data_IF_365650218774
#
_entry.id   IF_365650218774
#
_cell.length_a   1.000
_cell.length_b   1.000
_cell.length_c   1.000
_cell.angle_alpha   90.00
_cell.angle_beta   90.00
_cell.angle_gamma   90.00
#
_symmetry.space_group_name_H-M   'P 1'
#
loop_
_entity.id
_entity.type
_entity.pdbx_description
1 polymer ?
#
# COMPACT_ATOMS: atom_id res chain seq x y z
N UNK A 1 17.79 -16.05 -23.35
CA UNK A 1 16.89 -15.90 -22.25
C UNK A 1 16.55 -14.48 -22.36
N UNK A 2 17.65 -13.22 -22.59
CA UNK A 2 17.04 -11.78 -22.39
C UNK A 2 16.16 -11.23 -23.66
N UNK A 3 16.16 -11.98 -24.57
CA UNK A 3 15.35 -11.73 -25.68
C UNK A 3 13.53 -11.60 -25.55
N UNK A 4 13.42 -12.71 -24.96
CA UNK A 4 11.89 -12.45 -24.37
C UNK A 4 11.38 -11.46 -23.24
N UNK A 5 11.91 -10.86 -22.73
CA UNK A 5 11.80 -9.60 -21.92
C UNK A 5 11.57 -8.16 -22.56
N UNK A 6 10.39 -8.23 -23.07
CA UNK A 6 9.20 -6.91 -23.92
C UNK A 6 9.89 -6.14 -23.05
N UNK A 7 10.29 -4.91 -23.22
CA UNK A 7 10.71 -3.38 -22.13
C UNK A 7 9.18 -2.39 -21.71
N UNK A 8 8.54 -2.89 -20.86
CA UNK A 8 6.75 -2.23 -21.03
C UNK A 8 6.70 -0.30 -21.19
N UNK A 9 8.07 0.11 -20.87
CA UNK A 9 8.26 1.26 -21.15
C UNK A 9 8.69 1.78 -19.31
N UNK A 10 8.86 3.16 -19.59
CA UNK A 10 9.32 3.12 -18.45
C UNK A 10 7.89 4.01 -17.49
N UNK A 11 6.85 2.95 -17.14
CA UNK A 11 6.08 3.32 -15.65
C UNK A 11 6.61 3.37 -14.28
N UNK A 12 6.16 4.07 -13.82
CA UNK A 12 5.99 4.02 -12.41
C UNK A 12 5.60 2.50 -11.36
N UNK A 13 6.31 1.93 -10.28
CA UNK A 13 5.94 1.39 -9.54
C UNK A 13 4.12 1.56 -9.03
N UNK A 14 3.76 2.87 -8.51
CA UNK A 14 2.72 2.88 -8.03
C UNK A 14 1.74 3.52 -9.18
N UNK A 15 2.11 3.67 -10.48
CA UNK A 15 1.15 2.82 -11.31
C UNK A 15 0.67 1.61 -11.48
N UNK A 16 1.95 0.46 -11.90
CA UNK A 16 1.90 -0.96 -11.49
C UNK A 16 0.77 -1.04 -10.23
N UNK A 17 0.74 -0.50 -9.12
CA UNK A 17 -0.17 -0.98 -7.77
C UNK A 17 -1.33 -0.44 -8.54
N UNK A 18 -1.89 0.96 -8.70
CA UNK A 18 -3.08 1.36 -9.31
C UNK A 18 -3.97 0.35 -9.76
N UNK A 19 -2.97 -0.25 -11.16
CA UNK A 19 -3.70 -1.18 -12.12
C UNK A 19 -3.89 -2.17 -11.64
N UNK A 20 -3.00 -2.89 -10.83
CA UNK A 20 -2.91 -4.27 -10.12
C UNK A 20 -4.43 -4.16 -9.13
N UNK A 21 -4.47 -3.56 -8.24
CA UNK A 21 -5.58 -3.16 -7.63
C UNK A 21 -6.79 -3.51 -7.78
N UNK A 22 -7.22 -2.53 -9.17
CA UNK A 22 -8.26 -2.80 -9.62
C UNK A 22 -8.51 -3.91 -10.23
N UNK A 23 -7.66 -4.39 -10.85
CA UNK A 23 -7.37 -6.04 -11.42
C UNK A 23 -7.94 -7.18 -10.08
N UNK A 24 -7.25 -6.75 -9.13
CA UNK A 24 -7.47 -7.60 -8.35
C UNK A 24 -8.76 -7.59 -7.45
N UNK A 25 -9.31 -6.42 -7.79
CA UNK A 25 -11.09 -5.92 -6.85
C UNK A 25 -11.70 -6.47 -8.19
N UNK A 26 -11.78 -6.60 -9.21
CA UNK A 26 -11.98 -7.16 -10.21
C UNK A 26 -13.00 -8.41 -9.93
N UNK A 27 -11.79 -9.73 -9.41
CA UNK A 27 -11.65 -11.08 -9.37
C UNK A 27 -12.05 -11.08 -8.01
N UNK A 28 -11.99 -10.07 -6.89
CA UNK A 28 -12.29 -10.46 -5.54
C UNK A 28 -13.30 -9.12 -4.80
N UNK A 29 -14.33 -9.77 -4.38
CA UNK A 29 -15.57 -8.72 -3.70
C UNK A 29 -14.73 -8.51 -2.63
N UNK A 30 -14.43 -9.11 -1.85
CA UNK A 30 -14.06 -8.50 -0.37
C UNK A 30 -12.51 -7.49 -0.37
N UNK A 31 -11.95 -6.81 -1.27
CA UNK A 31 -10.94 -6.05 -1.57
C UNK A 31 -11.51 -4.50 -1.18
N UNK A 32 -10.85 -3.93 -0.35
CA UNK A 32 -11.65 -2.70 -0.29
C UNK A 32 -9.96 -1.97 -0.10
N UNK A 33 -9.98 -0.63 -0.38
CA UNK A 33 -8.92 0.07 -0.60
C UNK A 33 -9.34 1.44 0.67
N UNK A 34 -8.26 1.20 1.15
CA UNK A 34 -8.41 2.32 2.57
C UNK A 34 -7.02 3.42 1.81
N UNK A 35 -7.51 5.06 2.03
CA UNK A 35 -6.54 5.96 1.87
C UNK A 35 -6.47 6.88 3.05
N UNK A 36 -5.01 7.69 3.71
CA UNK A 36 -4.93 8.92 4.39
C UNK A 36 -4.74 9.92 3.36
N UNK A 37 -5.28 10.91 2.53
CA UNK A 37 -5.73 11.50 1.92
C UNK A 37 -5.24 11.89 0.75
N UNK A 38 -3.79 10.05 0.41
CA UNK A 38 -3.14 10.50 -1.35
C UNK A 38 -3.64 9.43 -2.38
N UNK A 39 -5.04 9.48 -2.38
CA UNK A 39 -5.59 8.87 -3.35
C UNK A 39 -5.23 9.04 -4.65
N UNK A 40 -5.04 10.24 -5.30
CA UNK A 40 -4.57 10.91 -6.64
C UNK A 40 -2.94 10.50 -6.93
N UNK A 41 -2.33 10.43 -5.64
CA UNK A 41 -0.50 9.83 -5.27
C UNK A 41 -0.41 8.28 -5.41
N UNK A 42 -1.71 7.80 -5.12
CA UNK A 42 -1.44 6.31 -4.92
C UNK A 42 -1.93 5.84 -6.02
N UNK A 43 -2.53 6.52 -7.24
CA UNK A 43 -3.25 5.93 -8.88
C UNK A 43 -4.52 5.29 -8.33
N UNK A 44 -5.21 5.80 -7.46
CA UNK A 44 -6.49 5.35 -6.77
C UNK A 44 -7.88 5.46 -7.58
N UNK A 45 -7.46 6.48 -8.75
CA UNK A 45 -8.96 7.12 -9.26
C UNK A 45 -9.46 5.97 -9.96
N UNK A 46 -8.73 5.00 -10.60
CA UNK A 46 -9.80 4.26 -11.42
C UNK A 46 -10.46 3.03 -10.37
N UNK A 47 -9.68 2.88 -9.06
CA UNK A 47 -10.61 1.71 -8.12
C UNK A 47 -11.68 2.31 -7.45
N UNK A 48 -11.99 3.93 -7.14
CA UNK A 48 -12.85 4.28 -6.71
C UNK A 48 -14.15 4.63 -8.07
N UNK A 49 -13.54 5.02 -9.17
CA UNK A 49 -14.70 5.02 -10.01
C UNK A 49 -15.37 3.61 -9.91
N UNK A 50 -14.75 2.75 -10.21
CA UNK A 50 -15.09 1.15 -10.07
C UNK A 50 -16.07 0.86 -9.40
N UNK A 51 -15.31 1.02 -8.30
CA UNK A 51 -15.85 0.51 -6.55
C UNK A 51 -16.16 1.25 -5.72
N UNK A 52 -17.37 2.20 -6.26
CA UNK A 52 -17.15 3.37 -4.91
C UNK A 52 -17.25 3.01 -3.75
N UNK A 53 -18.13 1.74 -3.34
CA UNK A 53 -18.44 1.35 -2.21
C UNK A 53 -17.33 0.47 -1.25
N UNK A 54 -16.37 0.67 -2.31
CA UNK A 54 -14.94 -0.26 -1.39
C UNK A 54 -13.87 0.47 -1.10
N UNK A 55 -14.25 1.63 -1.39
CA UNK A 55 -12.94 3.10 -1.31
C UNK A 55 -13.66 3.92 -0.02
N UNK A 56 -12.72 3.78 0.78
CA UNK A 56 -12.79 4.78 2.19
C UNK A 56 -11.56 5.57 2.24
N UNK A 57 -12.07 6.92 2.63
CA UNK A 57 -11.24 7.38 2.67
C UNK A 57 -11.12 7.72 4.52
N UNK A 58 -9.89 8.05 4.41
CA UNK A 58 -9.58 7.72 6.17
C UNK A 58 -9.31 9.53 6.37
N UNK A 59 -9.19 10.36 6.07
CA UNK A 59 -8.25 11.30 5.94
C UNK A 59 -6.94 11.55 6.40
N UNK A 60 -6.28 12.64 6.67
CA UNK A 60 -5.13 12.62 7.48
C UNK A 60 -4.69 12.14 8.77
N UNK A 61 -5.11 10.72 8.76
CA UNK A 61 -4.96 9.85 9.76
C UNK A 61 -4.77 8.30 9.76
N UNK A 62 -3.42 8.18 9.69
CA UNK A 62 -2.73 7.11 9.52
C UNK A 62 -3.01 5.52 10.58
N UNK A 63 -3.16 6.21 11.84
CA UNK A 63 -2.91 5.51 12.74
C UNK A 63 -4.52 4.67 12.95
N UNK A 64 -5.76 5.74 12.68
CA UNK A 64 -6.69 5.14 12.51
C UNK A 64 -6.95 4.48 11.88
N UNK A 65 -6.64 4.66 10.05
CA UNK A 65 -6.66 3.91 9.06
C UNK A 65 -6.19 2.60 9.11
N UNK A 66 -4.60 2.48 9.85
CA UNK A 66 -4.31 1.28 10.66
C UNK A 66 -5.33 0.37 11.17
N UNK A 67 -5.89 1.04 12.32
CA UNK A 67 -7.04 0.74 13.19
C UNK A 67 -8.30 0.36 12.20
N UNK A 68 -8.83 0.89 11.68
CA UNK A 68 -9.92 0.60 10.51
C UNK A 68 -9.52 -0.44 9.79
N UNK A 69 -8.47 -0.96 9.19
CA UNK A 69 -8.14 -1.82 8.48
C UNK A 69 -8.17 -2.94 9.12
N UNK A 70 -7.20 -2.82 10.51
CA UNK A 70 -7.63 -4.48 10.88
C UNK A 70 -8.84 -4.90 11.48
N UNK A 71 -9.73 -3.77 12.39
CA UNK A 71 -11.27 -3.82 12.20
C UNK A 71 -12.01 -5.21 11.04
N UNK A 72 -11.96 -4.18 10.06
CA UNK A 72 -12.70 -4.78 8.73
C UNK A 72 -12.00 -6.39 8.29
N UNK A 73 -10.66 -6.67 8.51
CA UNK A 73 -10.45 -8.22 8.69
C UNK A 73 -11.54 -8.97 9.06
N UNK A 74 -11.91 -8.59 10.66
CA UNK A 74 -13.12 -9.55 11.12
C UNK A 74 -14.08 -9.46 10.15
N UNK A 75 -14.45 -8.56 9.58
CA UNK A 75 -15.40 -8.72 8.91
C UNK A 75 -15.62 -9.54 7.34
N UNK A 76 -14.34 -9.99 7.38
CA UNK A 76 -14.09 -11.25 6.20
C UNK A 76 -13.35 -9.93 5.10
N UNK A 77 -12.96 -8.84 5.30
CA UNK A 77 -12.20 -8.30 4.36
C UNK A 77 -11.28 -7.81 3.97
N UNK A 78 -10.27 -7.79 3.15
CA UNK A 78 -9.41 -7.65 3.05
C UNK A 78 -8.62 -5.96 2.60
N UNK A 79 -8.43 -5.06 3.23
CA UNK A 79 -8.02 -4.14 3.32
C UNK A 79 -6.60 -3.79 2.33
N UNK A 80 -6.62 -2.74 1.56
CA UNK A 80 -5.47 -2.38 1.13
C UNK A 80 -5.40 -0.99 1.37
N UNK A 81 -4.36 -1.01 2.81
CA UNK A 81 -4.26 0.97 3.21
C UNK A 81 -3.00 1.66 2.60
N UNK A 82 -3.46 3.25 2.11
CA UNK A 82 -2.35 3.43 1.20
C UNK A 82 -2.30 4.91 1.32
N UNK A 83 -1.05 4.69 1.68
CA UNK A 83 -0.50 6.60 1.82
C UNK A 83 0.91 6.16 1.74
N UNK A 84 1.86 7.55 2.07
CA UNK A 84 3.38 7.51 1.60
C UNK A 84 4.39 6.66 2.82
N UNK A 85 5.47 6.64 2.48
CA UNK A 85 5.85 5.46 3.26
C UNK A 85 6.31 5.82 4.45
N UNK A 86 6.71 7.33 4.44
CA UNK A 86 7.28 7.72 6.06
C UNK A 86 5.68 7.24 7.20
N UNK A 87 4.79 7.67 6.41
CA UNK A 87 3.12 8.01 7.10
C UNK A 87 2.70 6.39 7.32
N UNK A 88 2.90 5.59 6.57
CA UNK A 88 2.56 4.20 6.30
C UNK A 88 3.63 3.13 7.38
N UNK A 89 4.65 3.16 7.63
CA UNK A 89 5.10 2.54 8.92
C UNK A 89 5.76 3.37 9.59
N UNK A 90 6.77 4.54 9.66
CA UNK A 90 7.65 5.25 10.84
C UNK A 90 5.93 5.83 11.39
N UNK A 91 5.35 6.46 10.77
CA UNK A 91 4.45 7.27 11.95
C UNK A 91 3.20 6.42 12.63
N UNK A 92 3.02 5.06 12.16
CA UNK A 92 2.07 4.25 12.51
C UNK A 92 2.45 2.55 13.42
N UNK A 93 3.65 2.94 13.14
CA UNK A 93 4.41 1.55 13.83
C UNK A 93 3.76 1.03 14.94
N UNK A 94 3.30 1.31 16.11
CA UNK A 94 2.79 1.27 16.96
C UNK A 94 1.63 0.20 16.55
N UNK A 95 0.17 0.97 15.47
CA UNK A 95 -0.67 0.13 15.03
C UNK A 95 -0.11 -1.07 14.33
N UNK A 96 0.40 -0.65 13.38
CA UNK A 96 1.21 -1.82 12.89
C UNK A 96 1.61 -3.17 13.45
N UNK A 97 2.41 -3.06 14.36
CA UNK A 97 2.82 -4.31 15.60
C UNK A 97 1.80 -4.73 16.40
N UNK A 98 0.44 -3.91 16.90
CA UNK A 98 -0.28 -4.48 17.74
C UNK A 98 -1.24 -4.94 17.12
N UNK A 99 -1.77 -4.60 15.77
CA UNK A 99 -3.64 -4.69 15.31
C UNK A 99 -3.29 -4.97 14.11
N UNK A 100 -2.10 -5.17 13.42
CA UNK A 100 -1.85 -6.17 12.82
C UNK A 100 -0.93 -7.05 12.51
N UNK A 101 0.29 -7.00 13.18
CA UNK A 101 1.65 -7.56 13.28
C UNK A 101 0.98 -9.01 14.05
N UNK A 102 0.89 -8.44 15.26
CA UNK A 102 0.76 -9.44 16.84
C UNK A 102 -0.69 -10.13 16.57
N UNK A 103 -1.89 -9.30 15.87
CA UNK A 103 -3.18 -10.27 16.03
C UNK A 103 -3.29 -10.83 14.73
N UNK A 104 -2.28 -11.30 13.65
CA UNK A 104 -2.10 -11.75 12.80
C UNK A 104 -2.97 -11.25 11.33
N UNK A 105 -3.25 -9.95 11.86
CA UNK A 105 -4.35 -9.50 10.63
C UNK A 105 -4.47 -9.58 9.13
N UNK A 106 -4.82 -10.04 7.93
CA UNK A 106 -5.08 -9.63 6.54
C UNK A 106 -5.06 -8.16 6.13
N UNK A 107 -4.55 -7.92 6.47
CA UNK A 107 -4.10 -6.29 6.17
C UNK A 107 -2.96 -5.71 5.36
N UNK A 108 -3.38 -5.36 3.81
CA UNK A 108 -2.05 -4.74 2.74
C UNK A 108 -1.68 -3.95 3.34
N UNK A 109 -0.23 -3.13 2.84
CA UNK A 109 0.15 -1.80 3.74
C UNK A 109 0.83 -1.84 2.29
N UNK A 110 0.24 -0.60 1.88
CA UNK A 110 0.77 -0.29 0.54
C UNK A 110 1.67 1.14 0.85
N UNK A 111 2.89 1.24 0.78
CA UNK A 111 3.17 2.31 1.19
C UNK A 111 3.96 2.78 -0.54
N UNK A 112 3.70 4.02 -1.04
CA UNK A 112 4.55 4.67 -1.81
C UNK A 112 5.36 6.02 -1.23
N UNK A 113 6.69 6.46 -2.44
CA UNK A 113 7.46 7.35 -2.22
C UNK A 113 8.54 7.40 -1.02
N UNK A 114 8.78 5.74 -1.42
CA UNK A 114 9.75 5.10 -0.60
C UNK A 114 11.10 5.39 -0.48
N UNK A 115 12.25 5.34 0.35
CA UNK A 115 13.35 5.95 -0.08
C UNK A 115 13.66 7.42 -0.63
N UNK A 116 14.59 8.14 -1.44
CA UNK A 116 15.23 9.41 -1.94
C UNK A 116 14.58 9.76 -3.08
N UNK A 117 13.82 8.78 -3.51
CA UNK A 117 13.34 8.94 -5.13
C UNK A 117 12.70 10.18 -4.94
N UNK A 118 11.81 10.95 -4.09
CA UNK A 118 10.77 11.57 -3.84
C UNK A 118 11.67 12.77 -4.07
N UNK A 119 12.42 13.24 -4.34
CA UNK A 119 12.98 14.71 -4.51
C UNK A 119 12.98 15.67 -3.68
N UNK A 120 12.42 16.33 -3.68
CA UNK A 120 11.41 17.60 -3.58
C UNK A 120 11.01 17.83 -2.13
N UNK A 121 10.58 17.24 -1.76
CA UNK A 121 9.91 16.73 -0.22
C UNK A 121 10.46 16.60 0.92
N UNK A 122 11.68 16.71 0.83
CA UNK A 122 12.93 16.24 1.37
C UNK A 122 12.48 15.31 2.54
N UNK A 123 13.38 15.70 3.93
CA UNK A 123 14.01 14.95 4.64
C UNK A 123 12.41 14.50 5.70
N UNK A 124 11.72 14.77 5.48
CA UNK A 124 10.55 15.06 6.40
C UNK A 124 9.40 13.98 5.69
N UNK A 125 9.94 13.28 4.60
CA UNK A 125 9.06 12.29 3.66
C UNK A 125 9.77 11.92 3.22
N UNK A 126 11.19 11.56 3.35
CA UNK A 126 12.28 10.29 2.61
C UNK A 126 12.17 9.81 4.14
N UNK A 127 11.35 8.64 3.97
CA UNK A 127 11.96 7.39 4.75
C UNK A 127 12.88 6.17 4.39
N UNK A 128 14.09 6.33 5.07
CA UNK A 128 14.52 5.08 4.62
C UNK A 128 14.92 3.58 5.70
N UNK A 129 13.95 4.03 6.73
CA UNK A 129 14.19 2.93 7.81
C UNK A 129 13.00 1.99 7.52
N UNK A 130 12.07 2.17 6.80
CA UNK A 130 11.08 1.49 6.33
C UNK A 130 11.05 0.15 6.45
N UNK A 131 11.73 -0.44 5.39
CA UNK A 131 12.08 -1.94 5.07
C UNK A 131 12.59 -2.68 6.55
N UNK A 132 13.54 -2.29 7.17
CA UNK A 132 14.07 -2.78 8.46
C UNK A 132 12.87 -2.48 9.41
N UNK A 133 12.20 -1.40 9.89
CA UNK A 133 10.98 -1.29 10.71
C UNK A 133 9.97 -2.55 10.29
N UNK A 134 9.39 -2.83 9.11
CA UNK A 134 8.56 -3.71 8.98
C UNK A 134 8.69 -4.94 8.73
N UNK A 135 10.36 -5.39 8.40
CA UNK A 135 10.92 -6.71 8.61
C UNK A 135 11.01 -7.28 10.24
N UNK A 136 11.01 -6.50 11.24
CA UNK A 136 11.65 -6.62 12.63
C UNK A 136 10.00 -6.95 13.09
N UNK A 137 9.14 -6.40 12.39
CA UNK A 137 7.84 -7.15 12.82
C UNK A 137 7.95 -8.70 12.82
N UNK A 138 7.01 -9.72 13.52
CA UNK A 138 6.78 -11.14 13.58
C UNK A 138 5.97 -11.56 12.95
N UNK A 139 6.07 -12.42 11.32
CA UNK A 139 5.10 -12.52 10.44
C UNK A 139 4.76 -11.43 9.69
N UNK A 140 5.50 -10.65 9.31
CA UNK A 140 5.48 -9.55 8.10
C UNK A 140 6.15 -9.59 6.96
N UNK A 141 5.49 -9.96 5.93
CA UNK A 141 6.13 -9.70 4.67
C UNK A 141 6.51 -8.37 3.97
N UNK A 142 7.50 -8.34 4.21
CA UNK A 142 7.90 -7.18 2.93
C UNK A 142 8.28 -7.50 1.72
N UNK A 143 7.71 -7.03 0.82
CA UNK A 143 7.37 -6.71 -0.89
C UNK A 143 8.13 -5.85 -1.29
N UNK A 144 9.44 -5.66 -2.19
CA UNK A 144 9.65 -4.49 -2.51
C UNK A 144 9.84 -4.63 -4.06
N UNK A 145 9.19 -4.35 -5.18
CA UNK A 145 9.11 -4.54 -6.39
C UNK A 145 10.20 -3.48 -7.24
N UNK A 146 10.56 -3.64 -8.51
CA UNK A 146 11.64 -3.33 -8.77
C UNK A 146 11.20 -2.79 -10.09
N UNK A 147 9.79 -2.91 -10.96
CA UNK A 147 9.06 -2.49 -11.72
C UNK A 147 7.54 -2.00 -12.11
N UNK A 148 7.02 -1.30 -13.03
CA UNK A 148 5.53 -1.69 -13.20
C UNK A 148 4.92 -3.01 -13.23
N UNK A 149 5.28 -3.94 -13.73
CA UNK A 149 5.26 -5.27 -14.30
C UNK A 149 5.11 -6.56 -12.79
N UNK A 150 6.23 -6.05 -11.85
CA UNK A 150 6.47 -7.05 -10.76
C UNK A 150 5.69 -6.22 -9.71
N UNK A 151 5.03 -5.01 -10.01
CA UNK A 151 3.90 -4.64 -9.19
C UNK A 151 2.75 -4.57 -9.19
N UNK A 152 2.50 -4.95 -10.27
CA UNK A 152 1.12 -5.64 -11.06
C UNK A 152 1.17 -7.07 -10.83
N UNK A 153 2.38 -7.81 -10.51
CA UNK A 153 2.18 -9.17 -10.43
C UNK A 153 1.80 -9.50 -8.60
N UNK A 154 2.85 -8.62 -7.37
CA UNK A 154 2.64 -8.86 -6.32
C UNK A 154 1.24 -8.56 -5.60
#
# INVERSE_FOLDING_TARGET
>A
MLKAIQSTGNKDTRSGFGDGIVEAARKNPNIIALTADLAGSLKLNQFMKEFPDRFIQCGIAEANMIGVAAGLTIGGKIPFTTTFANFSTGRVYDQIRQSVAYSEKNVKICASHAGLTLGEDGATHQILEDIGLMKMLPGMTVVVPCDYAQTKAA
#
